data_IF_422822639316
#
_entry.id   IF_422822639316
#
_cell.length_a   1.000
_cell.length_b   1.000
_cell.length_c   1.000
_cell.angle_alpha   90.00
_cell.angle_beta   90.00
_cell.angle_gamma   90.00
#
_symmetry.space_group_name_H-M   'P 1'
#
loop_
_entity.id
_entity.type
_entity.pdbx_description
1 polymer ?
#
# COMPACT_ATOMS: atom_id res chain seq x y z
N UNK A 1 -6.68 -24.21 -20.61
CA UNK A 1 -6.26 -25.07 -21.84
C UNK A 1 -5.96 -26.04 -21.42
N UNK A 2 -5.99 -26.91 -21.11
CA UNK A 2 -5.57 -28.64 -20.86
C UNK A 2 -4.36 -28.47 -21.59
N UNK A 3 -3.39 -29.62 -21.53
CA UNK A 3 -2.82 -30.42 -21.89
C UNK A 3 -1.06 -29.89 -22.52
N UNK A 4 -0.29 -30.27 -21.88
CA UNK A 4 0.51 -32.03 -21.86
C UNK A 4 1.24 -32.16 -20.47
N UNK A 5 0.49 -33.14 -19.93
CA UNK A 5 1.70 -34.34 -19.21
C UNK A 5 2.39 -35.44 -20.79
N UNK A 6 3.24 -35.55 -19.95
CA UNK A 6 3.88 -36.92 -20.41
C UNK A 6 5.55 -36.32 -20.81
N UNK A 7 6.54 -37.73 -19.55
CA UNK A 7 6.39 -39.07 -19.10
C UNK A 7 7.84 -39.24 -17.98
N UNK A 8 7.37 -40.60 -17.43
CA UNK A 8 8.05 -40.77 -16.24
C UNK A 8 9.35 -41.37 -16.88
N UNK A 9 10.87 -41.38 -15.90
CA UNK A 9 11.64 -42.12 -16.14
C UNK A 9 12.26 -43.56 -16.96
N UNK A 10 13.41 -43.30 -17.06
CA UNK A 10 13.66 -45.03 -16.90
C UNK A 10 15.50 -44.68 -16.69
N UNK A 11 16.19 -45.48 -15.87
CA UNK A 11 17.84 -45.21 -15.48
C UNK A 11 18.31 -46.45 -16.63
N UNK A 12 19.40 -46.04 -16.99
CA UNK A 12 20.69 -46.71 -17.32
C UNK A 12 21.53 -45.98 -17.28
N UNK A 13 23.26 -46.66 -16.75
CA UNK A 13 24.15 -46.78 -17.35
C UNK A 13 25.24 -45.27 -17.89
N UNK A 14 26.14 -45.31 -16.75
CA UNK A 14 27.72 -44.87 -16.52
C UNK A 14 28.20 -46.40 -17.31
N UNK A 15 28.78 -45.49 -18.61
CA UNK A 15 30.08 -46.26 -19.07
C UNK A 15 31.03 -45.74 -19.54
N UNK A 16 31.94 -45.69 -18.44
CA UNK A 16 33.09 -45.28 -18.83
C UNK A 16 33.99 -45.71 -20.54
N UNK A 17 33.94 -44.65 -20.90
CA UNK A 17 34.84 -44.88 -21.96
C UNK A 17 35.82 -43.67 -21.74
N UNK A 18 37.19 -44.27 -21.13
CA UNK A 18 38.09 -43.75 -21.31
C UNK A 18 38.72 -44.32 -22.54
N UNK A 19 38.29 -43.48 -23.81
CA UNK A 19 38.99 -43.57 -25.18
C UNK A 19 40.29 -42.07 -24.66
N UNK A 20 41.35 -42.65 -24.69
CA UNK A 20 42.75 -41.76 -24.92
C UNK A 20 42.66 -40.73 -26.26
N UNK A 21 41.92 -40.03 -25.62
CA UNK A 21 42.13 -38.85 -26.52
C UNK A 21 43.87 -37.92 -26.51
N UNK A 22 44.47 -38.59 -26.98
CA UNK A 22 45.86 -37.80 -27.50
C UNK A 22 45.78 -36.18 -27.49
N UNK A 23 46.83 -35.72 -26.82
CA UNK A 23 46.90 -34.56 -26.31
C UNK A 23 47.57 -34.22 -28.17
N UNK A 24 46.99 -33.33 -28.92
CA UNK A 24 47.24 -32.72 -29.69
C UNK A 24 46.65 -31.45 -29.69
N UNK A 25 48.28 -30.58 -28.80
CA UNK A 25 47.90 -29.06 -28.71
C UNK A 25 47.72 -28.56 -30.07
N UNK A 26 46.64 -28.65 -30.82
CA UNK A 26 46.37 -27.46 -31.76
C UNK A 26 46.68 -26.45 -31.16
N UNK A 27 47.57 -25.35 -31.08
CA UNK A 27 47.57 -24.59 -31.12
C UNK A 27 46.34 -23.31 -31.61
N UNK A 28 45.30 -22.85 -31.03
CA UNK A 28 44.06 -22.18 -31.77
C UNK A 28 44.64 -21.13 -32.13
N UNK A 29 44.48 -20.92 -33.01
CA UNK A 29 44.83 -19.79 -33.91
C UNK A 29 43.81 -18.58 -33.61
N UNK A 30 42.88 -19.10 -32.80
CA UNK A 30 41.92 -17.79 -32.35
C UNK A 30 42.17 -18.10 -30.54
N UNK A 31 42.02 -16.61 -30.52
CA UNK A 31 41.94 -16.63 -29.12
C UNK A 31 41.34 -17.22 -28.25
N UNK A 32 41.83 -17.50 -27.37
CA UNK A 32 40.58 -18.34 -26.46
C UNK A 32 41.06 -18.97 -25.07
N UNK A 33 40.63 -19.78 -24.22
CA UNK A 33 40.57 -19.84 -23.22
C UNK A 33 41.34 -21.11 -23.08
N UNK A 34 42.75 -21.52 -21.77
CA UNK A 34 43.10 -22.63 -21.90
C UNK A 34 43.34 -22.57 -20.26
N UNK A 35 42.62 -24.14 -19.92
CA UNK A 35 42.78 -24.97 -18.71
C UNK A 35 44.71 -25.71 -18.18
N UNK A 36 44.75 -25.32 -17.36
CA UNK A 36 46.30 -25.89 -16.51
C UNK A 36 46.05 -27.10 -15.59
N UNK A 37 46.53 -27.95 -15.83
CA UNK A 37 46.48 -29.10 -14.82
C UNK A 37 46.68 -28.40 -13.26
N UNK A 38 46.48 -27.20 -12.75
CA UNK A 38 46.55 -26.95 -11.71
C UNK A 38 45.17 -26.23 -11.87
N UNK A 39 44.58 -26.49 -12.55
CA UNK A 39 43.09 -26.25 -12.82
C UNK A 39 42.61 -24.41 -13.22
N UNK A 40 44.10 -23.82 -13.18
CA UNK A 40 43.82 -22.07 -13.53
C UNK A 40 43.30 -22.40 -15.11
N UNK A 41 42.38 -21.05 -15.86
CA UNK A 41 41.99 -20.84 -16.91
C UNK A 41 42.28 -19.69 -17.21
N UNK A 42 43.85 -19.78 -18.38
CA UNK A 42 45.01 -18.67 -18.83
C UNK A 42 44.03 -18.22 -20.80
N UNK A 43 44.19 -16.93 -20.48
CA UNK A 43 43.93 -16.28 -21.96
C UNK A 43 45.05 -16.84 -23.13
N UNK A 44 44.57 -17.17 -24.41
CA UNK A 44 45.55 -17.26 -25.44
C UNK A 44 45.42 -16.32 -26.24
N UNK A 45 46.11 -15.95 -26.75
CA UNK A 45 46.29 -14.89 -27.84
C UNK A 45 47.43 -15.29 -29.05
N UNK A 46 46.69 -15.89 -30.12
CA UNK A 46 47.28 -16.96 -31.05
C UNK A 46 48.18 -18.20 -30.46
N UNK A 47 47.82 -18.66 -29.58
CA UNK A 47 47.90 -19.83 -29.33
C UNK A 47 49.48 -19.58 -28.02
N UNK A 48 49.62 -18.39 -27.68
CA UNK A 48 50.29 -17.84 -26.58
C UNK A 48 49.93 -17.16 -25.40
N UNK A 49 50.40 -17.78 -24.02
CA UNK A 49 49.75 -16.81 -23.15
C UNK A 49 50.20 -15.41 -22.87
N UNK A 50 49.05 -14.73 -23.15
CA UNK A 50 49.38 -13.17 -23.20
C UNK A 50 48.35 -13.06 -21.56
N UNK A 51 49.66 -12.74 -20.78
CA UNK A 51 49.39 -12.32 -19.27
C UNK A 51 49.09 -10.89 -19.03
N UNK A 52 49.12 -10.06 -20.18
CA UNK A 52 48.60 -8.96 -20.08
C UNK A 52 47.18 -8.52 -20.67
N UNK A 53 46.59 -9.21 -21.28
CA UNK A 53 45.04 -8.99 -21.48
C UNK A 53 44.01 -8.47 -20.81
N UNK A 54 43.51 -7.70 -20.66
CA UNK A 54 41.86 -7.84 -19.44
C UNK A 54 41.16 -7.14 -20.37
N UNK A 55 39.48 -8.08 -20.31
CA UNK A 55 38.76 -8.04 -21.16
C UNK A 55 38.18 -8.88 -21.02
N UNK A 56 37.16 -9.40 -22.47
CA UNK A 56 36.01 -10.07 -22.60
C UNK A 56 36.33 -11.46 -23.46
N UNK A 57 36.52 -12.64 -23.19
CA UNK A 57 37.06 -13.56 -24.44
C UNK A 57 36.05 -14.63 -24.66
N UNK A 58 35.15 -15.06 -25.87
CA UNK A 58 34.65 -16.28 -26.30
C UNK A 58 35.00 -17.70 -26.04
N UNK A 59 34.66 -18.51 -25.28
CA UNK A 59 34.90 -19.92 -24.92
C UNK A 59 33.63 -20.65 -25.15
N UNK A 60 33.26 -21.25 -26.00
CA UNK A 60 32.12 -22.26 -26.26
C UNK A 60 31.06 -21.70 -26.02
N UNK A 61 30.75 -20.63 -27.09
CA UNK A 61 29.66 -19.69 -27.06
C UNK A 61 29.27 -18.64 -25.69
N UNK A 62 30.33 -19.05 -25.02
CA UNK A 62 30.33 -18.45 -23.62
C UNK A 62 31.03 -16.87 -23.68
N UNK A 63 30.98 -15.84 -23.05
CA UNK A 63 31.82 -14.87 -22.72
C UNK A 63 32.33 -14.64 -21.12
N UNK A 64 33.50 -14.77 -21.52
CA UNK A 64 34.43 -14.97 -20.18
C UNK A 64 35.06 -13.66 -19.51
N UNK A 65 35.34 -12.75 -18.51
CA UNK A 65 36.54 -11.77 -18.39
C UNK A 65 37.00 -12.48 -17.81
N UNK A 66 38.67 -11.69 -18.50
CA UNK A 66 39.73 -12.52 -17.86
C UNK A 66 40.16 -11.19 -17.85
N UNK A 67 41.64 -11.26 -15.99
CA UNK A 67 42.11 -10.23 -15.66
C UNK A 67 43.49 -10.37 -15.15
N UNK A 68 44.48 -9.90 -16.13
CA UNK A 68 46.16 -9.95 -16.23
C UNK A 68 46.37 -11.29 -16.60
N UNK A 69 45.63 -12.04 -17.66
CA UNK A 69 45.74 -13.32 -18.71
C UNK A 69 45.12 -14.36 -18.09
N UNK A 70 44.05 -13.99 -16.73
CA UNK A 70 43.85 -14.82 -16.27
C UNK A 70 42.37 -14.90 -15.91
N UNK A 71 41.30 -16.31 -16.19
CA UNK A 71 40.24 -15.95 -16.43
C UNK A 71 39.73 -15.50 -14.73
N UNK A 72 38.61 -14.47 -14.09
CA UNK A 72 38.20 -14.20 -13.09
C UNK A 72 36.74 -14.60 -12.66
N UNK A 73 36.73 -15.81 -12.10
CA UNK A 73 35.34 -15.93 -11.95
C UNK A 73 34.96 -15.48 -10.99
N UNK A 74 35.52 -14.12 -10.09
CA UNK A 74 34.94 -13.17 -9.41
C UNK A 74 34.69 -11.87 -9.57
N UNK A 75 34.84 -11.43 -10.97
CA UNK A 75 34.23 -10.36 -11.31
C UNK A 75 33.36 -9.71 -11.64
N UNK A 76 32.60 -8.97 -11.00
CA UNK A 76 31.39 -8.59 -11.11
C UNK A 76 31.51 -7.04 -11.20
N UNK A 77 30.70 -6.54 -12.27
CA UNK A 77 31.09 -5.34 -12.71
C UNK A 77 31.41 -4.93 -14.34
N UNK A 78 31.64 -3.67 -14.58
CA UNK A 78 31.10 -3.12 -16.29
C UNK A 78 32.43 -3.64 -16.68
N UNK A 79 32.91 -4.34 -18.25
CA UNK A 79 34.19 -4.62 -18.96
C UNK A 79 33.26 -3.90 -20.66
N UNK A 80 34.69 -2.83 -20.60
CA UNK A 80 34.33 -2.41 -22.23
C UNK A 80 34.81 -3.66 -23.60
N UNK A 81 34.11 -3.67 -23.96
CA UNK A 81 34.62 -4.34 -25.04
C UNK A 81 34.25 -3.33 -26.63
N UNK A 82 35.33 -3.38 -27.50
CA UNK A 82 35.21 -2.52 -28.23
C UNK A 82 35.06 -1.12 -27.75
N UNK A 83 33.73 -0.66 -28.32
CA UNK A 83 32.71 0.64 -27.71
C UNK A 83 32.07 0.96 -26.33
N UNK A 84 31.17 -0.87 -26.52
CA UNK A 84 30.34 -0.73 -25.77
C UNK A 84 31.11 -1.29 -24.49
N UNK A 85 30.15 -1.17 -22.92
CA UNK A 85 30.41 -1.20 -22.02
C UNK A 85 29.18 -2.76 -21.63
N UNK A 86 29.40 -3.76 -21.13
CA UNK A 86 29.02 -4.86 -20.42
C UNK A 86 28.79 -5.07 -18.99
N UNK A 87 27.73 -5.77 -18.97
CA UNK A 87 27.80 -6.64 -17.40
C UNK A 87 28.41 -7.90 -17.46
N UNK A 88 29.37 -7.94 -16.58
CA UNK A 88 29.85 -9.74 -16.21
C UNK A 88 29.24 -9.36 -14.43
N UNK A 89 28.58 -10.67 -14.42
CA UNK A 89 28.44 -11.82 -13.29
C UNK A 89 29.03 -12.90 -13.43
N UNK A 90 30.09 -12.60 -12.07
CA UNK A 90 30.71 -14.02 -11.32
C UNK A 90 31.78 -14.39 -12.78
N UNK A 91 32.25 -13.84 -13.48
CA UNK A 91 33.09 -13.54 -14.56
C UNK A 91 32.38 -14.12 -15.86
N UNK A 92 31.14 -13.97 -15.45
CA UNK A 92 30.55 -14.43 -17.21
C UNK A 92 29.73 -12.91 -17.50
N UNK A 93 29.72 -12.84 -19.04
CA UNK A 93 28.63 -12.08 -19.22
C UNK A 93 27.30 -12.06 -19.26
N UNK A 94 26.66 -11.54 -18.82
CA UNK A 94 25.08 -11.31 -18.58
C UNK A 94 24.34 -10.51 -19.64
N UNK A 95 23.72 -11.38 -20.39
CA UNK A 95 23.13 -10.77 -21.76
C UNK A 95 21.53 -10.23 -21.20
N UNK A 96 21.35 -10.78 -20.31
CA UNK A 96 19.66 -10.24 -19.72
C UNK A 96 19.84 -9.27 -18.67
N UNK A 97 21.01 -8.81 -17.86
CA UNK A 97 21.31 -8.05 -16.86
C UNK A 97 20.49 -7.02 -17.20
N UNK A 98 19.71 -6.37 -16.78
CA UNK A 98 19.32 -4.90 -15.84
C UNK A 98 19.25 -4.31 -14.85
N UNK A 99 19.64 -3.41 -14.51
CA UNK A 99 19.61 -3.22 -13.15
C UNK A 99 20.81 -2.08 -12.78
N UNK A 100 21.60 -2.14 -11.44
CA UNK A 100 22.92 -1.12 -10.56
C UNK A 100 23.91 -2.28 -10.71
N UNK A 101 25.08 -1.56 -11.40
CA UNK A 101 25.80 -2.36 -10.82
C UNK A 101 27.48 -0.92 -10.73
N UNK A 102 28.62 -1.29 -9.87
CA UNK A 102 29.47 -0.93 -9.05
C UNK A 102 30.14 -0.88 -10.25
N UNK A 103 31.05 0.18 -10.62
CA UNK A 103 32.08 0.20 -11.31
C UNK A 103 33.24 1.04 -10.60
N UNK A 104 33.93 1.52 -10.10
CA UNK A 104 34.90 2.51 -9.19
C UNK A 104 34.69 3.30 -8.66
N UNK A 105 33.68 2.61 -7.61
CA UNK A 105 32.47 3.23 -6.44
C UNK A 105 31.76 4.39 -7.05
N UNK A 106 31.09 3.91 -8.42
CA UNK A 106 29.88 4.63 -9.13
C UNK A 106 29.17 3.57 -9.07
N UNK A 107 28.06 3.73 -8.96
CA UNK A 107 26.82 2.62 -9.41
C UNK A 107 26.31 3.83 -11.07
N UNK A 108 25.82 2.35 -11.93
CA UNK A 108 25.67 2.84 -13.43
C UNK A 108 24.62 1.69 -13.30
N UNK A 109 23.60 2.57 -13.90
CA UNK A 109 23.03 1.68 -14.62
C UNK A 109 22.69 0.77 -15.86
N UNK A 110 22.19 -0.11 -16.11
CA UNK A 110 22.69 -1.47 -17.07
C UNK A 110 21.18 -1.80 -17.68
N UNK A 111 21.13 -1.92 -18.55
CA UNK A 111 19.71 -2.45 -19.45
C UNK A 111 20.07 -3.29 -20.76
N UNK A 112 19.65 -4.34 -20.45
CA UNK A 112 20.29 -5.78 -21.35
C UNK A 112 21.65 -5.90 -21.29
N UNK A 113 22.43 -5.96 -20.48
CA UNK A 113 23.69 -5.71 -20.01
C UNK A 113 24.71 -4.93 -20.86
N UNK A 114 24.06 -3.94 -21.45
CA UNK A 114 24.89 -2.59 -21.97
C UNK A 114 24.16 -1.31 -20.61
N UNK A 115 25.42 -0.88 -21.07
CA UNK A 115 25.66 0.48 -19.45
C UNK A 115 24.81 1.70 -20.68
N UNK A 116 23.54 1.77 -20.61
CA UNK A 116 22.88 2.70 -20.44
C UNK A 116 23.04 4.53 -20.28
N UNK A 117 23.84 5.00 -20.79
CA UNK A 117 24.39 6.07 -20.31
C UNK A 117 23.27 7.22 -20.37
N UNK A 118 22.33 7.39 -20.88
CA UNK A 118 20.93 8.47 -20.82
C UNK A 118 20.16 7.97 -20.04
N UNK A 119 20.01 7.00 -19.33
CA UNK A 119 18.97 6.31 -18.49
C UNK A 119 19.06 7.61 -17.11
N UNK A 120 17.39 8.39 -17.14
CA UNK A 120 17.02 8.84 -16.03
C UNK A 120 15.59 8.47 -15.38
N UNK A 121 15.50 7.88 -14.31
CA UNK A 121 14.69 7.19 -14.03
C UNK A 121 14.88 6.56 -12.15
N UNK A 122 13.59 5.65 -12.13
CA UNK A 122 13.76 4.81 -10.90
C UNK A 122 14.32 3.14 -11.68
N UNK A 123 14.56 2.54 -10.83
CA UNK A 123 15.19 1.37 -10.76
C UNK A 123 15.68 0.22 -9.67
N UNK A 124 14.84 -0.72 -9.95
CA UNK A 124 15.01 -1.54 -8.42
C UNK A 124 15.81 -2.18 -8.25
N UNK A 125 16.62 -2.19 -7.25
CA UNK A 125 17.85 -2.83 -6.57
C UNK A 125 17.34 -3.57 -5.24
N UNK A 126 17.96 -4.71 -5.23
CA UNK A 126 17.34 -6.01 -3.89
C UNK A 126 16.19 -4.93 -2.81
N UNK A 127 14.80 -4.69 -3.87
CA UNK A 127 13.57 -4.24 -3.04
C UNK A 127 13.44 -3.01 -3.12
N UNK A 128 14.42 -2.55 -3.41
CA UNK A 128 14.15 -0.73 -2.93
C UNK A 128 14.41 -0.40 -4.27
N UNK A 129 13.83 0.74 -4.54
CA UNK A 129 14.08 1.63 -5.76
C UNK A 129 15.02 2.97 -5.70
N UNK A 130 15.58 3.50 -6.53
CA UNK A 130 16.73 3.59 -6.62
C UNK A 130 16.51 5.18 -8.00
N UNK A 131 16.70 6.26 -7.64
CA UNK A 131 17.11 7.11 -8.80
C UNK A 131 18.03 7.18 -9.59
N UNK A 132 18.29 7.29 -10.60
CA UNK A 132 18.96 7.46 -11.30
C UNK A 132 19.39 8.96 -12.15
N UNK A 133 20.14 9.65 -12.91
CA UNK A 133 20.51 10.35 -13.11
C UNK A 133 21.27 10.68 -14.57
N UNK A 134 21.29 10.05 -15.08
CA UNK A 134 22.34 10.14 -16.43
C UNK A 134 22.97 9.07 -16.03
N UNK A 135 22.40 7.86 -16.22
CA UNK A 135 23.18 6.43 -15.64
C UNK A 135 23.63 6.57 -13.67
N UNK A 136 24.01 7.39 -13.42
CA UNK A 136 24.21 7.56 -12.28
C UNK A 136 23.23 7.40 -10.86
N UNK A 137 23.47 6.84 -10.16
CA UNK A 137 22.74 6.58 -9.02
C UNK A 137 22.91 7.38 -8.18
N UNK A 138 22.28 8.75 -8.17
CA UNK A 138 21.96 10.14 -7.49
C UNK A 138 21.45 10.31 -5.94
N UNK A 139 22.27 10.06 -5.38
CA UNK A 139 22.06 9.99 -3.41
C UNK A 139 21.73 11.34 -2.91
N UNK A 140 21.69 12.41 -3.67
CA UNK A 140 21.91 13.20 -2.89
C UNK A 140 19.90 13.91 -3.82
N UNK A 141 19.25 12.77 -4.37
CA UNK A 141 17.99 13.80 -5.13
C UNK A 141 17.19 13.14 -3.52
N UNK A 142 16.25 14.30 -3.71
CA UNK A 142 15.31 14.09 -2.39
C UNK A 142 14.27 15.07 -2.92
N UNK A 143 12.69 14.65 -2.09
CA UNK A 143 11.54 15.21 -2.28
C UNK A 143 11.01 14.44 -3.40
N UNK A 144 9.63 15.75 -4.04
CA UNK A 144 8.65 14.43 -5.13
C UNK A 144 9.49 14.33 -6.37
N UNK A 145 8.99 13.22 -6.88
CA UNK A 145 9.82 12.87 -8.26
C UNK A 145 8.74 12.45 -8.90
N UNK A 146 8.20 12.85 -10.05
CA UNK A 146 7.26 12.11 -10.83
C UNK A 146 7.62 11.20 -11.79
N UNK A 147 8.14 9.98 -12.32
CA UNK A 147 8.13 9.32 -12.66
C UNK A 147 7.54 8.13 -13.70
N UNK A 148 6.44 8.92 -14.02
CA UNK A 148 5.25 8.66 -14.74
C UNK A 148 3.64 8.81 -14.88
N UNK A 149 3.14 9.71 -15.73
CA UNK A 149 2.01 10.53 -15.42
C UNK A 149 1.69 10.65 -14.26
N UNK A 150 0.50 10.37 -13.48
CA UNK A 150 0.05 11.18 -12.44
C UNK A 150 0.67 10.52 -11.20
N UNK A 151 1.61 9.62 -11.38
CA UNK A 151 2.29 8.72 -10.19
C UNK A 151 3.71 9.87 -9.82
N UNK A 152 3.30 9.96 -8.58
CA UNK A 152 4.07 10.63 -7.85
C UNK A 152 4.78 9.59 -6.64
N UNK A 153 6.40 9.65 -6.49
CA UNK A 153 7.16 9.10 -5.27
C UNK A 153 7.70 9.99 -4.40
N UNK A 154 8.10 9.97 -2.76
CA UNK A 154 9.35 10.65 -2.60
C UNK A 154 10.51 10.59 -2.22
N UNK A 155 11.15 10.83 -2.81
CA UNK A 155 12.67 10.27 -2.34
C UNK A 155 13.80 11.41 -1.39
N UNK A 156 13.71 10.15 -0.06
CA UNK A 156 14.96 10.50 0.26
C UNK A 156 16.49 9.58 0.08
N UNK A 157 17.62 10.46 -0.02
CA UNK A 157 19.26 10.20 -0.06
C UNK A 157 18.69 9.01 -1.59
N UNK A 158 18.70 9.65 -2.64
CA UNK A 158 18.19 9.10 -4.22
C UNK A 158 17.33 7.74 -4.07
N UNK A 159 16.42 7.17 -2.74
CA UNK A 159 15.44 5.96 -2.70
C UNK A 159 14.26 6.59 -2.61
N UNK A 160 12.84 5.80 -2.86
CA UNK A 160 11.47 5.95 -2.47
C UNK A 160 11.67 5.35 -1.03
N UNK A 161 11.03 6.70 -0.21
CA UNK A 161 10.80 6.26 1.19
C UNK A 161 9.22 6.37 1.75
N UNK A 162 8.92 5.00 1.58
CA UNK A 162 8.09 4.19 1.67
C UNK A 162 7.38 4.73 3.48
N UNK A 163 8.35 5.19 4.20
CA UNK A 163 8.40 5.53 5.53
C UNK A 163 7.72 6.89 5.75
N UNK A 164 7.62 7.96 4.60
CA UNK A 164 7.47 9.48 4.64
C UNK A 164 6.35 9.17 4.36
N UNK A 165 5.43 9.80 5.85
CA UNK A 165 3.88 9.98 5.21
C UNK A 165 3.54 11.80 5.74
N UNK A 166 3.08 12.75 4.81
CA UNK A 166 2.89 14.10 5.65
C UNK A 166 2.94 15.00 4.17
N UNK A 167 2.99 16.17 4.66
CA UNK A 167 3.22 17.12 3.17
C UNK A 167 4.62 18.06 3.26
N UNK A 168 4.39 18.13 1.24
CA UNK A 168 5.65 18.10 1.06
C UNK A 168 5.55 19.07 -0.06
N UNK A 169 6.31 19.94 -0.06
CA UNK A 169 6.60 21.55 -0.72
C UNK A 169 7.02 20.84 -2.61
N UNK A 170 6.41 21.15 -3.34
CA UNK A 170 6.57 21.33 -4.96
C UNK A 170 6.46 22.37 -5.50
N UNK A 171 7.28 23.35 -5.60
CA UNK A 171 6.80 24.61 -6.84
C UNK A 171 6.53 25.31 -5.79
N UNK A 172 6.12 25.85 -4.58
CA UNK A 172 5.13 26.65 -4.04
C UNK A 172 3.81 25.93 -3.59
N UNK A 173 3.64 24.82 -4.45
CA UNK A 173 2.50 23.67 -3.72
C UNK A 173 2.55 22.94 -2.75
N UNK A 174 1.69 22.62 -1.58
CA UNK A 174 1.99 21.21 -0.69
C UNK A 174 1.13 20.54 -1.47
N UNK A 175 1.81 18.86 -0.95
CA UNK A 175 0.90 17.85 -1.80
C UNK A 175 1.10 17.38 -0.43
N UNK A 176 0.08 16.36 -0.54
CA UNK A 176 -0.38 14.91 0.81
C UNK A 176 0.79 13.71 0.13
N UNK A 177 1.52 13.29 1.16
CA UNK A 177 1.97 11.87 1.19
C UNK A 177 1.73 10.80 1.87
N UNK A 178 1.56 9.71 0.98
CA UNK A 178 1.43 8.71 2.22
C UNK A 178 1.94 7.73 1.51
N UNK A 179 2.68 6.92 2.73
CA UNK A 179 3.83 6.14 2.45
C UNK A 179 4.37 5.79 1.59
N UNK A 180 5.40 7.68 1.25
CA UNK A 180 6.02 7.64 0.38
C UNK A 180 5.38 8.08 -1.20
N UNK A 181 4.17 7.58 -1.33
CA UNK A 181 3.56 7.97 -2.75
C UNK A 181 2.32 9.08 -2.77
N UNK A 182 2.70 9.72 -3.58
CA UNK A 182 1.28 10.85 -3.41
C UNK A 182 0.08 10.42 -3.41
N UNK A 183 -0.69 10.73 -2.73
CA UNK A 183 -2.50 10.16 -2.64
C UNK A 183 -3.25 11.67 -3.51
N UNK A 184 -3.51 11.62 -4.43
CA UNK A 184 -4.86 12.44 -5.38
C UNK A 184 -5.86 12.93 -4.30
N UNK A 185 -6.40 11.44 -4.19
CA UNK A 185 -7.68 11.64 -2.98
C UNK A 185 -7.71 11.95 -1.66
N UNK A 186 -6.58 12.01 -1.39
CA UNK A 186 -6.28 12.17 0.23
C UNK A 186 -7.26 13.71 0.88
N UNK A 187 -8.37 13.47 1.03
CA UNK A 187 -9.29 14.64 1.50
C UNK A 187 -9.72 15.04 3.25
N UNK A 188 -8.58 15.22 4.02
CA UNK A 188 -8.47 15.11 5.59
C UNK A 188 -7.36 16.43 6.21
N UNK A 189 -7.43 15.98 7.81
CA UNK A 189 -6.30 16.83 8.48
C UNK A 189 -5.21 16.57 8.09
N UNK A 190 -4.18 17.00 7.81
CA UNK A 190 -3.08 16.56 8.04
C UNK A 190 -1.76 17.12 9.65
N UNK A 191 -1.19 17.11 10.19
CA UNK A 191 -0.80 17.49 11.08
C UNK A 191 0.87 18.16 10.50
N UNK A 192 0.94 19.05 10.50
CA UNK A 192 2.71 19.51 10.54
C UNK A 192 2.79 20.88 11.24
N UNK A 193 3.90 20.58 11.84
CA UNK A 193 4.74 21.31 13.36
C UNK A 193 3.35 21.70 14.12
N UNK A 194 2.75 20.46 14.42
CA UNK A 194 1.41 20.80 15.81
C UNK A 194 0.39 21.77 15.09
N UNK A 195 0.43 22.05 13.93
CA UNK A 195 -0.98 22.35 13.53
C UNK A 195 -1.79 21.89 12.45
N UNK A 196 -3.23 21.57 12.42
CA UNK A 196 -3.69 21.07 11.73
C UNK A 196 -4.27 21.46 10.34
N UNK A 197 -3.72 21.32 9.05
CA UNK A 197 -3.85 21.97 7.52
C UNK A 197 -5.10 21.10 7.40
N UNK A 198 -5.85 21.57 6.72
CA UNK A 198 -6.89 21.08 5.40
C UNK A 198 -6.40 20.95 3.85
N UNK A 199 -6.41 19.16 3.91
CA UNK A 199 -5.83 19.08 2.83
C UNK A 199 -7.17 18.66 1.55
N UNK A 200 -7.52 18.87 0.18
CA UNK A 200 -8.25 18.50 -0.36
C UNK A 200 -7.79 18.01 -1.38
N UNK A 201 -7.98 16.45 -2.60
CA UNK A 201 -7.85 16.35 -3.35
C UNK A 201 -6.31 16.46 -3.29
N UNK A 202 -5.59 15.26 -2.35
CA UNK A 202 -4.13 15.30 -2.30
C UNK A 202 -3.50 17.14 -2.25
N UNK A 203 -3.96 17.63 -2.26
CA UNK A 203 -3.23 19.06 -2.15
C UNK A 203 -3.69 20.29 -0.56
N UNK A 204 -2.94 20.97 -0.70
CA UNK A 204 -3.20 21.87 0.72
C UNK A 204 -3.85 22.97 0.55
N UNK A 205 -5.17 23.10 0.75
CA UNK A 205 -5.82 24.35 0.33
C UNK A 205 -5.81 25.29 1.21
N UNK A 206 -4.84 26.67 0.97
CA UNK A 206 -4.97 27.66 2.28
C UNK A 206 -6.04 28.56 2.06
N UNK A 207 -7.02 28.27 1.24
CA UNK A 207 -8.39 29.09 1.10
C UNK A 207 -9.54 28.04 1.67
N UNK A 208 -8.96 27.08 1.81
CA UNK A 208 -10.52 26.27 2.06
C UNK A 208 -11.06 25.93 3.58
N UNK A 209 -12.40 26.34 3.77
CA UNK A 209 -13.28 27.01 4.69
C UNK A 209 -14.26 25.80 4.74
N UNK A 210 -14.70 25.32 5.45
CA UNK A 210 -15.86 23.87 5.47
C UNK A 210 -14.94 23.10 6.38
N UNK A 211 -15.53 21.86 6.56
CA UNK A 211 -15.54 20.75 7.75
C UNK A 211 -14.94 19.71 6.43
N UNK A 212 -14.00 18.99 7.37
CA UNK A 212 -13.45 17.89 6.97
C UNK A 212 -12.87 16.90 8.22
N UNK A 213 -13.18 15.74 7.92
CA UNK A 213 -12.71 14.33 8.59
C UNK A 213 -11.64 14.25 8.77
N UNK A 214 -11.31 14.21 10.38
CA UNK A 214 -9.86 13.24 10.96
C UNK A 214 -10.39 12.12 11.88
N UNK A 215 -9.98 11.24 11.69
CA UNK A 215 -10.06 9.91 12.22
C UNK A 215 -11.44 9.64 12.01
N UNK A 216 -12.36 9.41 13.47
CA UNK A 216 -13.25 9.48 13.24
C UNK A 216 -14.51 10.95 13.39
N UNK A 217 -13.90 11.96 13.83
CA UNK A 217 -14.56 13.15 13.76
C UNK A 217 -14.41 13.82 13.13
N UNK A 218 -15.40 15.08 12.74
CA UNK A 218 -15.65 16.10 11.90
C UNK A 218 -14.63 17.37 12.20
N UNK A 219 -14.27 18.01 11.59
CA UNK A 219 -13.56 19.44 12.20
C UNK A 219 -13.82 20.60 11.05
N UNK A 220 -14.18 21.94 11.68
CA UNK A 220 -14.53 22.67 11.26
C UNK A 220 -12.78 23.69 10.53
N UNK A 221 -12.69 23.60 9.51
CA UNK A 221 -11.50 23.77 8.58
C UNK A 221 -11.52 25.90 8.66
N UNK A 222 -10.75 26.27 8.82
CA UNK A 222 -10.79 27.95 7.87
C UNK A 222 -9.51 28.58 7.80
N UNK A 223 -9.44 28.93 6.65
CA UNK A 223 -8.27 29.40 5.60
C UNK A 223 -7.38 28.51 5.45
N UNK A 224 -7.65 27.14 5.43
CA UNK A 224 -7.01 25.76 5.37
C UNK A 224 -6.42 25.38 7.04
N UNK A 225 -6.94 25.56 7.56
CA UNK A 225 -6.36 25.51 9.32
C UNK A 225 -7.67 25.19 10.06
N UNK A 226 -7.08 24.13 10.67
CA UNK A 226 -8.50 23.71 12.16
C UNK A 226 -8.47 25.02 13.21
N UNK A 227 -9.94 25.17 12.49
CA UNK A 227 -10.28 25.91 14.03
C UNK A 227 -10.39 25.35 15.34
N UNK A 228 -9.86 25.65 16.38
CA UNK A 228 -10.41 25.22 17.19
C UNK A 228 -11.42 26.16 18.31
N UNK A 229 -11.71 27.22 17.57
CA UNK A 229 -12.58 28.07 18.46
C UNK A 229 -13.64 28.23 17.34
N UNK A 230 -14.04 27.28 16.80
CA UNK A 230 -15.45 27.59 16.08
C UNK A 230 -16.16 27.03 16.60
N UNK A 231 -17.47 27.42 16.74
CA UNK A 231 -18.82 27.08 17.63
C UNK A 231 -19.38 28.14 16.65
N UNK A 232 -20.80 26.70 15.98
CA UNK A 232 -21.52 27.35 15.29
C UNK A 232 -21.91 26.06 14.01
N UNK A 233 -23.23 26.13 13.43
CA UNK A 233 -23.12 24.67 12.15
C UNK A 233 -22.01 25.25 11.22
N UNK A 234 -22.20 23.81 10.44
CA UNK A 234 -21.51 23.60 9.08
C UNK A 234 -21.83 22.63 8.56
N UNK A 235 -22.08 22.42 6.88
CA UNK A 235 -22.33 21.46 6.50
C UNK A 235 -21.14 20.95 5.98
N UNK A 236 -21.51 19.45 5.91
CA UNK A 236 -19.89 18.22 5.48
C UNK A 236 -20.18 18.10 3.90
N UNK A 237 -19.28 17.51 3.26
CA UNK A 237 -20.04 17.45 1.44
C UNK A 237 -20.95 16.32 1.59
N UNK A 238 -21.28 15.68 2.29
CA UNK A 238 -22.46 14.83 2.13
C UNK A 238 -24.11 15.70 2.14
N UNK A 239 -23.85 16.80 2.48
CA UNK A 239 -24.97 17.78 2.66
C UNK A 239 -25.39 18.04 3.91
N UNK A 240 -25.31 16.80 4.90
CA UNK A 240 -25.50 17.16 6.30
C UNK A 240 -25.01 18.06 6.98
N UNK A 241 -25.72 19.04 8.05
CA UNK A 241 -25.22 20.13 8.93
C UNK A 241 -24.85 19.67 9.99
N UNK A 242 -23.60 19.56 10.94
CA UNK A 242 -23.40 19.12 11.67
C UNK A 242 -22.61 20.83 12.68
N UNK A 243 -23.40 20.25 14.12
CA UNK A 243 -23.28 21.36 15.42
C UNK A 243 -21.50 21.35 15.84
N UNK A 244 -20.59 22.21 15.83
CA UNK A 244 -19.57 22.26 16.29
C UNK A 244 -19.45 23.12 17.22
N UNK A 245 -18.76 22.42 18.32
CA UNK A 245 -17.72 23.28 19.52
C UNK A 245 -16.82 22.96 19.64
N UNK A 246 -15.69 24.26 19.74
CA UNK A 246 -14.24 23.72 19.79
C UNK A 246 -13.51 23.08 18.70
N UNK A 247 -13.99 23.71 17.20
CA UNK A 247 -13.69 22.77 16.09
C UNK A 247 -13.85 21.66 15.63
N UNK A 248 -14.50 20.67 16.66
CA UNK A 248 -14.87 19.52 16.30
C UNK A 248 -16.60 19.20 16.40
N UNK A 249 -17.17 18.60 15.33
CA UNK A 249 -18.14 18.06 15.66
C UNK A 249 -18.70 17.48 16.86
N UNK A 250 -19.81 18.45 17.54
CA UNK A 250 -20.36 17.10 18.31
C UNK A 250 -21.22 16.63 18.25
N UNK A 251 -22.34 16.71 17.32
CA UNK A 251 -23.18 15.53 16.34
C UNK A 251 -22.42 14.60 16.02
N UNK A 252 -22.88 13.70 17.08
CA UNK A 252 -22.26 12.64 17.05
C UNK A 252 -22.62 12.04 15.74
N UNK A 253 -22.10 10.77 15.10
CA UNK A 253 -22.42 10.23 13.76
C UNK A 253 -23.41 9.97 13.52
N UNK A 254 -24.50 9.49 13.37
CA UNK A 254 -25.63 8.89 13.42
C UNK A 254 -25.84 7.35 14.24
N UNK A 255 -24.64 6.77 14.75
CA UNK A 255 -25.04 5.92 15.79
C UNK A 255 -25.39 6.30 16.96
N UNK A 256 -25.50 7.46 17.34
CA UNK A 256 -26.46 7.88 19.11
C UNK A 256 -27.43 7.46 18.61
N UNK A 257 -28.42 7.85 17.39
CA UNK A 257 -29.08 8.49 17.59
C UNK A 257 -30.13 6.61 16.41
N UNK A 258 -29.19 5.91 15.93
CA UNK A 258 -29.12 4.60 14.83
C UNK A 258 -29.67 3.73 16.57
N UNK A 259 -28.64 3.96 17.59
CA UNK A 259 -28.69 3.15 18.84
C UNK A 259 -30.04 3.49 19.59
N UNK A 260 -30.61 4.41 20.02
CA UNK A 260 -31.50 5.17 20.43
C UNK A 260 -33.14 4.47 19.65
N UNK A 261 -33.40 4.45 18.68
CA UNK A 261 -34.21 4.27 17.00
C UNK A 261 -34.55 2.33 17.63
N UNK A 262 -33.08 1.53 17.81
CA UNK A 262 -33.20 0.36 17.99
C UNK A 262 -33.95 0.04 19.11
N UNK A 263 -33.07 0.81 20.04
CA UNK A 263 -33.65 0.53 21.21
C UNK A 263 -35.13 0.77 21.83
N UNK A 264 -35.61 2.41 20.94
CA UNK A 264 -37.24 2.38 21.29
C UNK A 264 -37.89 1.07 20.12
N UNK A 265 -37.09 0.41 19.18
CA UNK A 265 -38.33 -0.59 18.18
C UNK A 265 -38.02 -1.85 19.41
N UNK A 266 -36.94 -2.28 20.13
CA UNK A 266 -36.78 -3.51 20.86
C UNK A 266 -38.17 -3.12 22.37
N UNK A 267 -38.24 -2.08 22.94
CA UNK A 267 -38.75 -1.59 23.64
C UNK A 267 -40.35 -1.92 23.26
N UNK A 268 -40.71 -1.42 22.36
CA UNK A 268 -41.99 -1.33 21.67
C UNK A 268 -42.39 -2.96 21.57
N UNK A 269 -41.31 -3.59 20.65
CA UNK A 269 -42.03 -5.07 20.61
C UNK A 269 -42.33 -5.75 21.92
N UNK A 270 -41.00 -5.95 22.90
CA UNK A 270 -41.07 -6.28 23.96
C UNK A 270 -42.23 -5.91 24.99
N UNK A 271 -42.49 -4.54 24.77
CA UNK A 271 -44.00 -3.86 25.76
C UNK A 271 -44.81 -4.77 25.12
N UNK A 272 -44.97 -5.02 23.68
CA UNK A 272 -46.34 -5.81 23.86
C UNK A 272 -46.59 -7.19 24.29
N UNK A 273 -45.84 -8.11 24.46
CA UNK A 273 -45.71 -9.19 25.37
C UNK A 273 -45.63 -9.03 26.48
N UNK A 274 -45.69 -8.00 27.05
CA UNK A 274 -45.63 -7.70 28.82
C UNK A 274 -44.73 -7.54 28.88
N UNK A 275 -42.96 -7.62 28.37
CA UNK A 275 -41.57 -7.64 29.12
C UNK A 275 -41.19 -6.52 29.11
N UNK A 276 -40.38 -5.97 30.03
CA UNK A 276 -39.90 -5.02 30.06
C UNK A 276 -37.84 -4.66 29.87
N UNK A 277 -37.53 -3.70 29.00
CA UNK A 277 -36.20 -3.68 28.34
C UNK A 277 -35.71 -2.63 28.80
N UNK A 278 -34.06 -3.00 29.29
CA UNK A 278 -33.31 -2.60 30.01
C UNK A 278 -32.12 -2.59 28.89
N UNK A 279 -31.68 -0.95 28.78
CA UNK A 279 -30.47 -1.11 27.67
C UNK A 279 -28.71 -0.99 28.51
N UNK A 280 -27.87 -2.15 28.14
CA UNK A 280 -26.52 -2.59 28.75
C UNK A 280 -25.94 -1.75 28.08
N UNK A 281 -25.51 -1.94 26.94
CA UNK A 281 -24.47 -1.41 25.94
C UNK A 281 -25.19 -0.82 24.94
N UNK A 282 -24.30 -0.15 24.31
CA UNK A 282 -24.16 0.06 22.77
C UNK A 282 -22.83 0.64 21.83
N UNK A 283 -22.89 -0.03 20.39
CA UNK A 283 -21.68 0.07 20.10
C UNK A 283 -22.01 0.20 18.71
N UNK A 284 -21.22 1.26 17.92
CA UNK A 284 -21.08 2.09 16.91
C UNK A 284 -20.01 0.54 16.23
N UNK A 285 -20.77 0.08 14.61
CA UNK A 285 -19.79 -0.87 14.26
C UNK A 285 -19.05 -0.26 13.09
N UNK A 286 -17.74 -0.62 12.62
CA UNK A 286 -16.90 -0.14 11.66
C UNK A 286 -17.50 0.11 10.67
N UNK A 287 -17.19 1.34 9.47
CA UNK A 287 -17.22 1.47 8.47
C UNK A 287 -16.95 0.60 7.29
N UNK A 288 -17.74 -0.47 7.21
CA UNK A 288 -17.12 -1.39 6.19
C UNK A 288 -18.54 -1.62 5.26
N UNK A 289 -18.91 -2.71 4.53
CA UNK A 289 -20.22 -2.62 3.64
C UNK A 289 -21.61 -2.59 4.49
N UNK A 290 -21.77 -2.28 6.07
CA UNK A 290 -22.81 -2.13 6.78
C UNK A 290 -22.43 -1.65 8.35
N UNK A 291 -22.62 -0.03 7.46
CA UNK A 291 -22.51 0.92 8.45
C UNK A 291 -23.71 0.62 9.60
N UNK A 292 -23.79 0.20 10.79
CA UNK A 292 -24.67 -0.12 12.04
C UNK A 292 -24.17 0.00 13.71
N UNK A 293 -25.19 -0.19 13.85
CA UNK A 293 -24.77 0.04 16.02
C UNK A 293 -25.56 -1.28 16.57
N UNK A 294 -25.09 -2.35 16.91
CA UNK A 294 -24.72 -3.27 18.03
C UNK A 294 -25.60 -3.09 19.36
N UNK A 295 -27.10 -3.09 19.79
CA UNK A 295 -27.14 -2.51 20.86
C UNK A 295 -27.65 -3.95 21.74
N UNK A 296 -27.42 -3.87 23.15
CA UNK A 296 -27.52 -4.86 23.62
C UNK A 296 -28.11 -4.55 24.82
N UNK A 297 -29.08 -5.64 24.93
CA UNK A 297 -30.24 -5.03 26.28
C UNK A 297 -30.76 -6.15 27.02
N UNK A 298 -31.59 -6.18 28.52
CA UNK A 298 -31.60 -7.02 29.44
C UNK A 298 -33.00 -6.78 29.17
N UNK A 299 -33.65 -8.05 28.61
CA UNK A 299 -35.17 -8.20 28.53
C UNK A 299 -35.71 -8.94 30.04
N UNK A 300 -36.63 -8.35 30.75
CA UNK A 300 -37.48 -9.45 31.73
C UNK A 300 -38.72 -9.20 31.71
N UNK A 301 -38.51 -10.91 31.33
CA UNK A 301 -40.57 -11.51 31.09
C UNK A 301 -41.29 -11.09 32.47
N UNK A 302 -42.73 -11.05 31.80
CA UNK A 302 -43.93 -11.33 33.33
C UNK A 302 -43.37 -12.40 34.13
N UNK A 303 -42.51 -13.72 33.85
CA UNK A 303 -42.21 -14.56 35.00
C UNK A 303 -41.08 -14.41 35.31
N UNK A 304 -40.88 -13.13 35.23
CA UNK A 304 -39.44 -12.90 36.33
C UNK A 304 -38.00 -13.59 34.99
N UNK A 305 -37.79 -13.67 34.79
CA UNK A 305 -36.89 -14.77 34.07
C UNK A 305 -35.83 -13.23 32.92
N UNK A 306 -34.91 -13.51 32.82
CA UNK A 306 -34.28 -12.24 32.70
C UNK A 306 -33.32 -12.64 31.25
N UNK A 307 -33.06 -12.11 30.27
CA UNK A 307 -32.30 -12.64 29.36
C UNK A 307 -31.87 -11.90 28.55
N UNK A 308 -30.33 -12.19 28.26
CA UNK A 308 -29.29 -11.11 27.51
C UNK A 308 -29.70 -10.97 25.96
N UNK A 309 -30.00 -9.73 24.96
CA UNK A 309 -30.09 -9.70 23.72
C UNK A 309 -28.93 -8.58 22.79
N UNK A 310 -28.63 -9.17 21.42
CA UNK A 310 -27.77 -7.92 21.03
C UNK A 310 -28.62 -7.91 19.64
N UNK A 311 -29.22 -6.65 19.44
CA UNK A 311 -29.86 -6.51 18.16
C UNK A 311 -28.51 -5.91 17.38
N UNK A 312 -28.56 -6.18 15.98
CA UNK A 312 -27.75 -5.44 15.01
C UNK A 312 -28.57 -4.94 14.51
N UNK A 313 -28.26 -3.66 14.10
CA UNK A 313 -28.92 -2.19 12.84
C UNK A 313 -28.22 -2.00 12.09
N UNK A 314 -28.42 -1.86 11.03
CA UNK A 314 -27.40 -1.44 9.33
C UNK A 314 -28.56 -1.00 8.76
N UNK A 315 -27.79 -0.17 8.06
CA UNK A 315 -28.34 0.77 7.07
C UNK A 315 -27.34 0.39 5.63
N UNK A 316 -28.43 0.17 4.53
CA UNK A 316 -28.45 -0.27 3.49
C UNK A 316 -27.84 1.00 2.12
N UNK A 317 -26.87 1.04 2.01
CA UNK A 317 -26.28 1.73 1.02
C UNK A 317 -26.53 1.46 -0.02
N UNK A 318 -27.29 2.40 -0.94
CA UNK A 318 -26.23 2.44 -2.53
C UNK A 318 -25.20 3.48 -2.70
N UNK A 319 -24.95 2.65 -3.80
CA UNK A 319 -23.00 2.78 -4.31
C UNK A 319 -23.69 4.33 -5.43
N UNK A 320 -23.20 5.06 -5.45
CA UNK A 320 -22.91 5.85 -6.75
C UNK A 320 -22.08 5.75 -7.35
N UNK A 321 -22.29 5.61 -8.71
CA UNK A 321 -21.42 4.92 -9.64
C UNK A 321 -20.34 6.24 -10.06
N UNK A 322 -20.32 7.51 -9.30
CA UNK A 322 -20.10 8.35 -10.16
C UNK A 322 -18.65 9.17 -8.87
N UNK A 323 -18.41 8.62 -8.13
CA UNK A 323 -17.44 9.04 -7.37
C UNK A 323 -16.86 7.64 -6.74
N UNK A 324 -15.46 7.43 -7.41
CA UNK A 324 -14.90 6.03 -6.77
C UNK A 324 -14.61 6.35 -5.25
N UNK A 325 -15.16 5.89 -4.54
CA UNK A 325 -14.54 5.40 -2.78
C UNK A 325 -15.51 6.32 -2.18
N UNK A 326 -16.45 7.18 -2.33
CA UNK A 326 -17.66 7.92 -1.96
C UNK A 326 -18.53 6.88 -1.24
N UNK A 327 -19.22 6.76 -0.16
CA UNK A 327 -20.35 6.04 -0.11
C UNK A 327 -21.34 7.29 0.23
N UNK A 328 -22.17 7.49 -0.60
CA UNK A 328 -23.39 8.18 -0.61
C UNK A 328 -23.89 8.31 0.75
N UNK A 329 -24.93 8.79 1.47
CA UNK A 329 -25.99 8.90 1.92
C UNK A 329 -27.23 9.52 1.80
N UNK A 330 -28.02 8.84 0.31
CA UNK A 330 -29.45 9.12 0.23
C UNK A 330 -30.68 8.77 1.57
N UNK A 331 -30.60 9.77 2.09
CA UNK A 331 -32.11 10.03 3.18
C UNK A 331 -32.37 8.83 4.21
N UNK A 332 -32.48 9.07 5.13
CA UNK A 332 -33.53 8.90 5.96
C UNK A 332 -33.37 6.75 5.87
N UNK A 333 -32.03 6.41 5.51
CA UNK A 333 -32.59 4.79 5.12
C UNK A 333 -32.85 3.86 5.94
N UNK A 334 -33.84 2.98 5.24
CA UNK A 334 -34.12 1.53 6.27
C UNK A 334 -33.38 0.93 7.01
N UNK A 335 -33.81 1.09 8.34
CA UNK A 335 -33.05 0.86 9.57
C UNK A 335 -33.49 -0.74 9.60
N UNK A 336 -32.18 -1.57 9.27
CA UNK A 336 -32.66 -2.97 9.26
C UNK A 336 -32.27 -3.45 10.10
N UNK A 337 -33.17 -4.29 11.05
CA UNK A 337 -32.97 -5.09 12.10
C UNK A 337 -32.42 -6.63 11.83
N UNK A 338 -31.39 -6.89 11.97
CA UNK A 338 -30.70 -8.21 11.62
C UNK A 338 -30.87 -8.79 13.39
N UNK A 339 -31.40 -9.87 13.72
CA UNK A 339 -31.00 -10.36 15.21
C UNK A 339 -29.59 -11.55 14.74
N UNK A 340 -29.15 -11.30 15.74
CA UNK A 340 -27.80 -11.93 16.29
C UNK A 340 -27.69 -12.51 17.13
N UNK A 341 -28.13 -13.52 18.02
CA UNK A 341 -27.46 -14.05 19.35
C UNK A 341 -26.32 -14.44 19.14
N UNK A 342 -25.52 -13.27 20.11
CA UNK A 342 -24.49 -13.49 20.58
C UNK A 342 -23.77 -12.13 20.91
N UNK A 343 -22.58 -11.90 22.13
CA UNK A 343 -21.87 -10.65 22.20
C UNK A 343 -20.91 -10.35 20.88
N UNK A 344 -21.28 -9.52 20.35
CA UNK A 344 -19.59 -8.75 19.40
C UNK A 344 -19.08 -8.09 20.09
N UNK A 345 -17.54 -8.36 19.75
CA UNK A 345 -16.67 -7.37 19.98
C UNK A 345 -16.03 -7.66 19.00
N UNK A 346 -15.45 -6.13 18.11
CA UNK A 346 -14.41 -5.56 17.04
C UNK A 346 -13.33 -4.88 17.57
N UNK A 347 -12.28 -5.11 17.39
CA UNK A 347 -10.95 -4.37 17.62
C UNK A 347 -11.23 -2.83 17.19
N UNK A 348 -12.22 -2.05 16.37
CA UNK A 348 -12.26 -1.40 15.75
C UNK A 348 -13.76 -0.58 16.36
N UNK A 349 -14.49 -1.16 17.02
CA UNK A 349 -15.90 -0.71 17.51
C UNK A 349 -15.58 0.85 18.53
N UNK A 350 -16.90 1.53 18.30
CA UNK A 350 -16.94 2.79 18.90
C UNK A 350 -17.90 2.50 19.96
N UNK A 351 -17.47 2.97 21.70
CA UNK A 351 -18.59 2.23 22.66
C UNK A 351 -19.35 3.76 22.69
N UNK A 352 -20.93 3.51 22.79
CA UNK A 352 -21.75 4.87 22.80
C UNK A 352 -22.15 5.01 24.18
N UNK A 353 -22.36 6.03 24.84
CA UNK A 353 -22.52 6.21 26.68
C UNK A 353 -23.97 5.70 26.53
N UNK A 354 -24.48 5.51 27.59
CA UNK A 354 -26.06 5.60 27.92
C UNK A 354 -26.69 6.65 28.04
N UNK A 355 -26.04 7.49 28.84
CA UNK A 355 -26.69 8.96 29.25
C UNK A 355 -26.91 10.18 27.77
N UNK A 356 -25.88 9.87 26.86
CA UNK A 356 -26.51 10.23 25.19
C UNK A 356 -27.87 9.49 24.38
N UNK A 357 -27.65 8.04 24.76
CA UNK A 357 -28.93 7.37 24.11
C UNK A 357 -30.06 7.74 24.91
N UNK A 358 -30.28 7.97 26.09
CA UNK A 358 -31.38 8.23 26.88
C UNK A 358 -31.75 9.57 26.60
N UNK A 359 -30.53 10.53 26.50
CA UNK A 359 -31.19 11.71 26.39
C UNK A 359 -31.67 12.26 24.73
N UNK A 360 -31.62 11.85 23.66
CA UNK A 360 -31.77 11.62 22.40
C UNK A 360 -33.36 11.28 22.56
N UNK A 361 -33.55 10.02 23.37
CA UNK A 361 -34.91 9.77 23.36
C UNK A 361 -36.11 10.67 24.49
N UNK A 362 -35.30 11.42 25.36
CA UNK A 362 -36.34 12.28 26.02
C UNK A 362 -36.61 13.48 25.57
N UNK A 363 -36.35 13.78 23.83
CA UNK A 363 -36.57 14.54 23.62
C UNK A 363 -37.82 14.34 22.24
N UNK A 364 -37.91 13.13 21.82
CA UNK A 364 -38.52 12.71 21.22
C UNK A 364 -40.16 12.82 20.97
N UNK A 365 -41.38 13.26 20.34
CA UNK A 365 -42.59 13.27 20.46
C UNK A 365 -43.44 12.06 19.71
N UNK A 366 -42.92 11.61 18.46
CA UNK A 366 -42.97 10.43 17.92
C UNK A 366 -41.93 9.90 17.42
N UNK A 367 -42.10 8.53 16.97
CA UNK A 367 -41.29 7.50 16.20
C UNK A 367 -41.67 6.75 14.95
N UNK A 368 -41.63 7.07 13.47
CA UNK A 368 -41.91 6.12 11.96
C UNK A 368 -41.32 5.05 12.04
N UNK A 369 -42.01 3.57 12.31
CA UNK A 369 -41.57 2.46 12.51
C UNK A 369 -41.37 2.25 10.80
N UNK A 370 -40.38 2.32 10.13
CA UNK A 370 -40.01 2.02 8.64
C UNK A 370 -39.85 0.41 8.52
N UNK A 371 -40.58 -0.44 8.12
CA UNK A 371 -40.34 -1.83 7.72
C UNK A 371 -39.89 -2.63 8.78
N UNK A 372 -40.37 -3.36 9.72
CA UNK A 372 -39.69 -4.59 10.66
C UNK A 372 -39.66 -5.89 9.66
N UNK A 373 -38.72 -6.59 9.29
CA UNK A 373 -38.82 -8.29 8.25
C UNK A 373 -38.69 -8.51 9.86
N UNK A 374 -40.09 -9.64 9.89
CA UNK A 374 -40.00 -10.53 10.94
C UNK A 374 -39.32 -11.56 10.50
N UNK A 375 -37.87 -12.04 10.76
CA UNK A 375 -37.21 -13.08 10.54
C UNK A 375 -38.13 -14.43 11.39
N UNK A 376 -39.03 -14.98 10.80
CA UNK A 376 -39.65 -16.35 11.79
C UNK A 376 -38.63 -17.36 12.58
#
# INVERSE_FOLDING_TARGET
MKKFKKLIAVVLTVILSLSVMSVVAFASTTDSLKRTDDGTWLYMENGKHNAYYTGLVKYYDTWYYVENGKLNWNYTGLTKYYDTWYFVGNGVLNWDYTGLTKYYDTWYYVEDSVLNWNYTGLTKYYDTWYYVEDSVLNWNKNGLYNYYGNEWCYLTNGQIDTSYTGLVNYYGTWYYVEEGFLNWDYCSLTNYYGTYYGVVNGVLDWNFSGVLRYGTTLYYVRNGVLDWNYKGKAMYCTGKTYTFRNGAAIDYDGYVADAAQALALIKYYEAKVGNTVTLVEAEGMPDDVYNGVAVTVKIRSNDGSEEYYTAITCKNFQQYTNLTGIMENEGDGYLYVIVVAGNHNEDNSVVLSNDAILAYLDGMDSFALLNPISVK
#
